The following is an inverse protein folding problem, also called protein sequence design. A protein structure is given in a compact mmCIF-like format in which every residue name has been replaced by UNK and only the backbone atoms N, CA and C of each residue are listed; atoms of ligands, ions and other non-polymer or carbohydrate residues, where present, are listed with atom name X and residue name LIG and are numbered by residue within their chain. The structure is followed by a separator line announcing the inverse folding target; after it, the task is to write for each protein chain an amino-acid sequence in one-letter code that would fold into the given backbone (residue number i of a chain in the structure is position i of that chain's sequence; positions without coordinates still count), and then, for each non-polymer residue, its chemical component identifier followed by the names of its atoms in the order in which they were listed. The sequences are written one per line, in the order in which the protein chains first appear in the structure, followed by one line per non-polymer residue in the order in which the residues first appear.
data_IF_130901362527
#
_entry.id   IF_130901362527
#
_cell.length_a   1.000
_cell.length_b   1.000
_cell.length_c   1.000
_cell.angle_alpha   90.00
_cell.angle_beta   90.00
_cell.angle_gamma   90.00
#
_symmetry.space_group_name_H-M   'P 1'
#
loop_
_entity.id
_entity.type
_entity.pdbx_description
1 polymer ?
#
# COMPACT_ATOMS: atom_id res chain seq x y z
N UNK A 1 -8.38 -0.45 34.89
CA UNK A 1 -7.46 0.92 33.86
C UNK A 1 -6.22 0.93 33.74
N UNK A 2 -5.14 0.42 32.96
CA UNK A 2 -4.09 0.66 32.71
C UNK A 2 -3.58 1.96 33.29
N UNK A 3 -2.57 2.03 34.12
CA UNK A 3 -1.68 3.48 34.10
C UNK A 3 -0.65 3.94 32.88
N UNK A 4 -0.90 5.01 33.23
CA UNK A 4 -0.24 6.08 31.85
C UNK A 4 0.99 5.27 31.50
N UNK A 5 2.26 4.96 32.80
CA UNK A 5 3.39 4.33 32.76
C UNK A 5 3.40 2.82 32.20
N UNK A 6 2.23 2.10 32.22
CA UNK A 6 2.00 0.51 31.91
C UNK A 6 2.30 1.02 30.65
N UNK A 7 1.56 1.72 30.43
CA UNK A 7 0.91 1.83 28.46
C UNK A 7 2.57 2.34 27.87
N UNK A 8 2.74 2.90 28.58
CA UNK A 8 4.30 3.63 27.44
C UNK A 8 4.96 2.75 27.25
N UNK A 9 5.52 1.28 28.60
CA UNK A 9 6.21 0.65 28.95
C UNK A 9 5.95 -0.45 28.00
N UNK A 10 5.12 -1.07 27.32
CA UNK A 10 3.93 -1.87 26.87
C UNK A 10 4.28 -1.32 25.19
N UNK A 11 4.30 -0.29 24.83
CA UNK A 11 4.32 0.54 23.50
C UNK A 11 6.10 0.51 23.25
N UNK A 12 6.47 0.53 24.06
CA UNK A 12 8.06 0.66 24.10
C UNK A 12 8.39 -1.02 23.74
N UNK A 13 8.26 -1.30 24.47
CA UNK A 13 8.41 -3.08 24.47
C UNK A 13 8.10 -3.69 23.13
N UNK A 14 6.80 -3.31 22.67
CA UNK A 14 6.56 -3.77 21.08
C UNK A 14 7.50 -2.96 19.80
N UNK A 15 7.87 -2.04 20.07
CA UNK A 15 8.80 -0.92 19.05
C UNK A 15 10.15 -1.94 19.30
N UNK A 16 10.36 -2.06 20.43
CA UNK A 16 11.81 -3.04 20.49
C UNK A 16 12.22 -4.23 20.04
N UNK A 17 11.00 -5.18 20.41
CA UNK A 17 10.59 -6.32 19.67
C UNK A 17 9.98 -6.36 18.29
N UNK A 18 9.74 -5.12 17.63
CA UNK A 18 8.79 -5.26 16.29
C UNK A 18 10.94 -5.52 15.57
N UNK A 19 12.05 -4.85 15.70
CA UNK A 19 13.07 -5.05 14.84
C UNK A 19 13.80 -6.49 14.79
N UNK A 20 13.65 -7.46 16.46
CA UNK A 20 13.97 -8.93 15.72
C UNK A 20 13.15 -9.90 15.44
N UNK A 21 11.71 -9.11 15.47
CA UNK A 21 10.87 -10.02 15.13
C UNK A 21 10.53 -9.59 13.36
N UNK A 22 11.21 -8.72 12.84
CA UNK A 22 11.36 -8.41 11.52
C UNK A 22 12.99 -9.35 11.10
N UNK A 23 13.84 -9.20 11.34
CA UNK A 23 14.92 -9.67 11.06
C UNK A 23 14.50 -11.39 11.35
N UNK A 24 13.90 -11.68 12.26
CA UNK A 24 13.59 -13.41 11.84
C UNK A 24 12.61 -13.51 10.87
N UNK A 25 11.49 -12.76 10.78
CA UNK A 25 11.08 -13.40 9.37
C UNK A 25 11.54 -13.10 8.21
N UNK A 26 11.81 -12.07 8.24
CA UNK A 26 12.96 -11.81 7.06
C UNK A 26 13.93 -12.78 6.10
N UNK A 27 14.57 -13.78 7.57
CA UNK A 27 15.59 -14.50 7.18
C UNK A 27 15.12 -15.77 6.81
N UNK A 28 13.51 -15.79 6.86
CA UNK A 28 12.72 -17.08 6.59
C UNK A 28 12.50 -17.23 4.79
N UNK A 29 12.82 -15.73 3.98
CA UNK A 29 12.55 -15.84 2.96
C UNK A 29 13.44 -16.01 1.48
N UNK A 30 14.90 -16.42 2.34
CA UNK A 30 15.96 -16.67 1.61
C UNK A 30 16.55 -17.92 1.54
N UNK A 31 15.30 -18.76 1.67
CA UNK A 31 15.92 -19.95 1.79
C UNK A 31 16.16 -20.84 0.32
N UNK A 32 15.33 -20.43 -1.07
CA UNK A 32 15.52 -20.92 -2.11
C UNK A 32 15.24 -19.33 -3.12
N UNK A 33 16.27 -18.68 -3.07
CA UNK A 33 16.19 -17.71 -4.13
C UNK A 33 15.88 -16.35 -2.76
N UNK A 34 15.01 -16.04 -3.68
CA UNK A 34 14.02 -15.05 -3.19
C UNK A 34 12.86 -15.70 -2.46
N UNK A 35 12.52 -17.12 -2.31
CA UNK A 35 11.49 -17.23 -1.69
C UNK A 35 11.50 -18.44 -0.16
N UNK A 36 10.60 -18.68 0.52
CA UNK A 36 10.71 -18.94 1.56
C UNK A 36 11.04 -20.57 1.87
N UNK A 37 11.05 -20.95 0.44
CA UNK A 37 11.11 -22.92 -0.21
C UNK A 37 9.50 -23.41 0.20
N UNK A 38 8.48 -22.41 0.46
CA UNK A 38 7.20 -22.99 0.28
C UNK A 38 6.57 -21.76 -0.59
N UNK A 39 6.84 -21.31 -1.82
CA UNK A 39 6.85 -20.77 -2.33
C UNK A 39 6.34 -19.41 -2.25
N UNK A 40 6.37 -18.61 -1.12
CA UNK A 40 6.20 -17.40 -0.98
C UNK A 40 7.25 -16.73 -0.72
N UNK A 41 7.29 -15.45 -1.92
CA UNK A 41 8.53 -14.24 -2.43
C UNK A 41 8.52 -13.64 -1.20
N UNK A 42 9.63 -13.27 -0.79
CA UNK A 42 9.68 -11.77 0.30
C UNK A 42 9.52 -10.68 -0.19
N UNK A 43 8.61 -10.22 0.99
CA UNK A 43 7.66 -9.34 0.71
C UNK A 43 5.72 -9.74 0.54
N UNK A 44 6.04 -10.87 0.27
CA UNK A 44 4.31 -11.18 0.00
C UNK A 44 3.59 -10.15 -1.02
N UNK A 45 2.97 -9.46 -0.28
CA UNK A 45 1.88 -8.67 -0.96
C UNK A 45 2.45 -7.45 -2.15
N UNK A 46 3.83 -7.11 -1.68
CA UNK A 46 4.80 -6.32 -2.24
C UNK A 46 5.20 -6.67 -3.83
N UNK A 47 4.91 -8.05 -4.02
CA UNK A 47 5.69 -8.65 -5.22
C UNK A 47 4.71 -8.69 -6.50
N UNK A 48 3.32 -8.40 -5.72
CA UNK A 48 2.36 -7.84 -6.61
C UNK A 48 1.82 -6.53 -7.30
N UNK A 49 2.34 -6.10 -6.30
CA UNK A 49 2.46 -3.93 -6.75
C UNK A 49 3.92 -4.09 -7.51
N UNK A 50 4.88 -4.73 -7.13
CA UNK A 50 6.67 -4.36 -7.84
C UNK A 50 5.90 -5.08 -9.71
N UNK A 51 5.30 -6.20 -9.33
CA UNK A 51 5.41 -6.66 -10.62
C UNK A 51 4.30 -5.62 -11.60
N UNK A 52 2.56 -5.67 -11.11
CA UNK A 52 1.55 -5.07 -11.64
C UNK A 52 2.68 -3.32 -12.07
N UNK A 53 2.95 -2.62 -11.33
CA UNK A 53 3.90 -1.89 -11.43
C UNK A 53 4.80 -1.33 -12.88
N UNK A 54 5.65 -2.37 -12.67
CA UNK A 54 6.26 -3.03 -14.13
C UNK A 54 5.68 -3.22 -14.89
N UNK A 55 4.42 -4.15 -15.38
CA UNK A 55 3.58 -4.38 -16.02
C UNK A 55 3.11 -2.81 -16.69
N UNK A 56 2.57 -2.20 -16.15
CA UNK A 56 2.03 -0.38 -15.99
C UNK A 56 3.48 0.32 -17.21
N UNK A 57 4.51 0.18 -16.20
CA UNK A 57 5.86 0.76 -17.09
C UNK A 57 5.75 0.64 -18.43
N UNK A 58 5.68 -0.41 -18.41
CA UNK A 58 5.78 -0.71 -20.24
C UNK A 58 4.37 -1.10 -21.13
N UNK A 59 3.18 -0.14 -20.79
CA UNK A 59 1.91 -0.05 -21.56
C UNK A 59 1.38 -1.75 -21.67
N UNK A 60 1.74 -2.40 -20.57
CA UNK A 60 0.98 -4.00 -20.28
C UNK A 60 0.13 -4.06 -19.33
N UNK A 61 -0.51 -2.64 -18.40
CA UNK A 61 -1.24 -3.07 -17.74
C UNK A 61 -2.69 -4.22 -17.21
N UNK A 62 -3.22 -4.33 -18.41
CA UNK A 62 -4.01 -5.39 -18.71
C UNK A 62 -3.29 -6.80 -18.04
N UNK A 63 -1.90 -7.01 -18.54
CA UNK A 63 -1.58 -8.50 -18.20
C UNK A 63 -1.32 -8.59 -16.76
N UNK A 64 -1.45 -7.82 -16.11
CA UNK A 64 -1.32 -7.67 -14.69
C UNK A 64 -2.93 -8.99 -14.51
N UNK A 65 -3.91 -8.71 -14.97
CA UNK A 65 -4.88 -9.12 -14.70
C UNK A 65 -5.31 -10.84 -15.36
N UNK A 66 -4.22 -10.95 -16.18
CA UNK A 66 -3.86 -12.50 -17.10
C UNK A 66 -3.34 -13.44 -15.29
N UNK A 67 -4.19 -14.04 -15.01
CA UNK A 67 -3.40 -14.89 -14.03
C UNK A 67 -2.33 -15.69 -14.23
N UNK A 68 -2.18 -16.54 -15.51
CA UNK A 68 -0.99 -17.38 -16.05
C UNK A 68 -0.14 -16.42 -16.13
N UNK A 69 -0.22 -15.33 -16.78
CA UNK A 69 1.45 -14.71 -17.43
C UNK A 69 1.28 -13.74 -16.02
N UNK A 70 0.67 -13.24 -15.13
CA UNK A 70 0.97 -12.53 -13.92
C UNK A 70 1.99 -13.71 -13.13
N UNK A 71 1.59 -15.03 -12.35
CA UNK A 71 2.05 -15.66 -11.73
C UNK A 71 3.62 -15.90 -12.73
N UNK A 72 3.55 -16.22 -13.73
CA UNK A 72 4.70 -16.53 -15.15
C UNK A 72 5.72 -15.64 -14.51
N UNK A 73 5.77 -14.48 -14.41
CA UNK A 73 6.49 -13.14 -14.51
C UNK A 73 7.15 -13.28 -12.60
N UNK A 74 6.09 -13.57 -11.60
CA UNK A 74 6.77 -13.84 -10.55
C UNK A 74 7.16 -14.80 -10.21
N UNK A 75 7.50 -16.10 -10.88
CA UNK A 75 7.82 -17.10 -11.21
C UNK A 75 9.29 -16.81 -10.97
N UNK A 76 9.39 -16.18 -12.98
CA UNK A 76 10.72 -15.63 -13.64
C UNK A 76 11.17 -14.74 -12.31
N UNK A 77 10.93 -13.85 -11.70
CA UNK A 77 11.67 -13.03 -11.13
C UNK A 77 12.06 -13.89 -9.53
N UNK A 78 10.88 -14.78 -9.12
CA UNK A 78 11.60 -15.51 -7.79
C UNK A 78 12.48 -17.04 -7.81
N UNK A 79 12.64 -17.50 -9.10
CA UNK A 79 13.68 -18.32 -9.67
C UNK A 79 13.64 -19.71 -9.09
N UNK A 80 12.29 -19.81 -8.67
CA UNK A 80 11.75 -21.06 -8.06
C UNK A 80 10.12 -21.46 -7.82
N UNK A 81 9.51 -22.22 -7.77
CA UNK A 81 7.90 -22.32 -7.83
C UNK A 81 7.70 -21.37 -6.71
N UNK A 82 6.34 -21.01 -6.76
CA UNK A 82 5.55 -19.26 -6.44
C UNK A 82 3.85 -20.31 -6.11
N UNK A 83 3.44 -19.70 -5.06
CA UNK A 83 2.27 -19.81 -4.67
C UNK A 83 1.77 -19.04 -5.49
N UNK A 84 0.14 -19.43 -5.89
CA UNK A 84 -0.37 -18.49 -7.07
C UNK A 84 -1.03 -17.20 -6.75
N UNK A 85 -0.09 -16.47 -6.87
CA UNK A 85 -0.09 -14.78 -6.79
C UNK A 85 -1.06 -14.49 -7.76
N UNK A 86 -1.67 -13.47 -7.62
CA UNK A 86 -2.98 -12.54 -8.10
C UNK A 86 -2.85 -10.82 -8.19
N UNK A 87 -3.08 -10.32 -9.17
CA UNK A 87 -3.47 -8.70 -8.92
C UNK A 87 -4.72 -8.58 -8.64
N UNK A 88 -5.50 -8.03 -7.56
CA UNK A 88 -6.71 -7.82 -7.13
C UNK A 88 -6.73 -6.54 -7.02
N UNK A 89 -6.34 -5.33 -7.16
CA UNK A 89 -6.15 -4.07 -7.43
C UNK A 89 -6.84 -3.34 -8.57
N UNK A 90 -7.29 -1.76 -8.79
CA UNK A 90 -7.15 -1.13 -9.78
C UNK A 90 -6.37 -0.51 -10.17
N UNK A 91 -6.26 0.20 -11.72
CA UNK A 91 -4.79 0.42 -12.93
C UNK A 91 -4.03 1.18 -11.60
N UNK A 92 -5.03 2.18 -10.60
CA UNK A 92 -4.49 3.23 -10.13
C UNK A 92 -3.39 2.77 -8.81
N UNK A 93 -3.41 1.54 -8.18
CA UNK A 93 -2.33 0.98 -7.51
C UNK A 93 -1.44 0.94 -8.31
N UNK A 94 -1.34 -0.07 -9.99
CA UNK A 94 0.03 -0.01 -10.44
C UNK A 94 0.46 1.34 -10.55
N UNK A 95 0.14 2.50 -11.16
CA UNK A 95 0.62 4.02 -11.14
C UNK A 95 1.17 4.29 -10.04
N UNK A 96 0.54 4.25 -8.90
CA UNK A 96 1.42 4.27 -7.58
C UNK A 96 2.33 3.55 -7.40
N UNK A 97 2.58 2.11 -7.78
CA UNK A 97 3.28 1.08 -7.33
C UNK A 97 4.49 1.42 -8.14
N UNK A 98 4.37 1.91 -9.42
CA UNK A 98 5.21 2.34 -10.51
C UNK A 98 6.27 2.85 -10.77
N UNK A 99 6.89 3.87 -9.68
CA UNK A 99 8.10 4.46 -9.10
C UNK A 99 8.68 3.37 -8.98
N UNK A 100 8.40 2.76 -7.62
CA UNK A 100 8.91 1.55 -7.31
C UNK A 100 9.35 0.41 -7.83
N UNK A 101 8.91 0.17 -8.90
CA UNK A 101 8.71 -0.85 -10.26
C UNK A 101 9.85 -0.71 -11.15
N UNK A 102 10.36 0.72 -10.91
CA UNK A 102 11.56 1.15 -11.72
C UNK A 102 13.18 0.38 -11.23
N UNK A 103 12.91 0.14 -9.98
CA UNK A 103 13.92 -0.08 -9.22
C UNK A 103 13.90 -1.69 -9.14
N UNK A 104 15.25 -2.56 -9.18
CA UNK A 104 15.36 -3.86 -8.88
C UNK A 104 14.28 -4.16 -7.42
N UNK A 105 13.96 -5.29 -7.58
CA UNK A 105 13.34 -6.23 -6.99
C UNK A 105 13.45 -5.48 -5.19
N UNK A 106 14.76 -6.06 -4.30
CA UNK A 106 14.86 -6.06 -3.28
C UNK A 106 15.17 -4.36 -2.91
N UNK A 107 15.84 -3.42 -3.47
CA UNK A 107 15.57 -2.18 -3.58
C UNK A 107 14.33 -1.20 -3.83
N UNK A 108 13.72 -2.37 -4.50
CA UNK A 108 12.17 -1.10 -4.79
C UNK A 108 11.46 -1.89 -3.11
N UNK A 109 11.44 -3.22 -2.79
CA UNK A 109 10.98 -3.32 -1.07
C UNK A 109 11.24 -2.37 -0.32
N UNK A 110 12.74 -2.33 -0.13
CA UNK A 110 13.06 -1.40 1.18
C UNK A 110 12.64 0.12 0.72
N UNK A 111 12.87 0.75 -0.72
CA UNK A 111 12.36 1.61 -0.87
C UNK A 111 10.56 2.18 -0.33
N UNK A 112 10.03 1.24 -0.84
CA UNK A 112 8.43 1.10 -0.28
C UNK A 112 8.31 1.23 0.78
N UNK A 113 8.77 0.12 1.69
CA UNK A 113 8.42 0.21 3.22
C UNK A 113 9.55 1.62 3.26
N UNK A 114 10.75 2.12 3.61
CA UNK A 114 11.08 3.60 3.87
C UNK A 114 10.38 4.55 3.61
N UNK A 115 9.44 4.52 2.22
CA UNK A 115 8.13 5.71 1.62
C UNK A 115 7.18 5.57 2.60
N UNK A 116 6.74 4.11 3.24
CA UNK A 116 5.33 4.09 3.66
C UNK A 116 5.92 4.69 5.34
N UNK A 117 6.96 4.22 5.98
CA UNK A 117 7.46 4.37 7.48
C UNK A 117 7.33 5.86 7.65
N UNK A 118 8.26 6.52 6.59
CA UNK A 118 9.04 7.42 6.74
C UNK A 118 7.55 8.93 6.93
N UNK A 119 6.66 8.03 5.72
CA UNK A 119 5.36 9.43 5.72
C UNK A 119 4.45 9.07 6.59
N UNK A 120 4.11 7.96 7.56
CA UNK A 120 3.80 7.57 8.99
C UNK A 120 4.43 8.16 9.66
N UNK A 121 5.78 8.53 10.26
CA UNK A 121 6.69 8.82 11.08
C UNK A 121 6.01 10.48 10.96
N UNK A 122 6.35 10.83 9.99
CA UNK A 122 6.25 12.52 9.64
C UNK A 122 4.83 12.54 9.84
N UNK A 123 4.12 12.04 9.82
CA UNK A 123 2.64 12.50 10.08
C UNK A 123 2.26 12.41 11.72
N UNK A 124 2.77 11.23 12.16
CA UNK A 124 2.40 11.59 13.73
C UNK A 124 3.50 12.23 13.96
N UNK A 125 4.49 12.54 13.73
CA UNK A 125 5.60 13.48 14.55
C UNK A 125 5.00 15.00 14.62
N UNK A 126 4.01 15.41 13.74
CA UNK A 126 3.40 16.40 13.37
C UNK A 126 2.39 17.08 14.62
N UNK A 127 1.38 15.21 14.36
CA UNK A 127 0.65 15.79 16.00
C UNK A 127 0.69 15.11 17.30
N UNK A 128 1.44 14.10 17.16
CA UNK A 128 1.76 13.31 18.78
C UNK A 128 3.16 13.86 18.95
N UNK A 129 4.15 14.96 18.53
CA UNK A 129 5.83 15.35 19.27
C UNK A 129 6.45 13.76 18.50
N UNK A 130 7.64 14.60 18.36
CA UNK A 130 8.65 13.69 17.69
C UNK A 130 9.16 12.49 18.67
N UNK A 131 9.06 12.83 20.15
CA UNK A 131 9.30 11.77 21.22
C UNK A 131 8.98 10.84 20.86
N UNK A 132 7.69 10.68 20.35
CA UNK A 132 6.98 8.75 20.56
C UNK A 132 6.53 8.76 19.18
N UNK A 133 6.64 9.26 18.19
CA UNK A 133 6.49 8.75 16.34
C UNK A 133 7.05 7.84 15.87
N UNK A 134 8.13 7.17 15.87
CA UNK A 134 8.72 6.83 15.35
C UNK A 134 8.58 5.12 16.78
N UNK A 135 8.25 5.55 17.44
CA UNK A 135 7.89 4.13 18.84
C UNK A 135 6.58 3.92 18.40
N UNK A 136 5.34 5.00 18.06
CA UNK A 136 3.89 4.65 17.82
C UNK A 136 3.78 3.97 15.94
N UNK A 137 5.14 4.31 15.29
CA UNK A 137 4.65 3.94 14.07
C UNK A 137 5.40 1.92 13.70
N UNK A 138 5.90 1.68 15.07
CA UNK A 138 6.27 0.45 14.81
C UNK A 138 5.71 -0.34 16.05
N UNK A 139 5.29 0.20 17.07
CA UNK A 139 4.17 -0.67 18.50
C UNK A 139 3.18 -1.29 17.80
N UNK A 140 2.62 -0.91 16.67
CA UNK A 140 1.30 -1.63 15.93
C UNK A 140 1.77 -3.00 15.63
N UNK A 141 0.84 -3.77 15.67
CA UNK A 141 1.32 -5.33 15.34
C UNK A 141 0.72 -5.30 13.58
N UNK A 142 -0.08 -4.49 12.98
CA UNK A 142 -0.54 -4.23 11.74
C UNK A 142 0.74 -3.69 11.22
N UNK A 143 1.83 -2.87 12.13
CA UNK A 143 2.81 -2.19 11.24
C UNK A 143 3.45 -3.45 11.54
N UNK A 144 3.63 -4.42 11.66
CA UNK A 144 5.05 -5.19 11.84
C UNK A 144 4.39 -5.87 10.66
N UNK A 145 3.02 -6.49 10.71
CA UNK A 145 2.97 -7.61 9.22
C UNK A 145 2.47 -6.70 7.85
N UNK A 146 2.69 -5.23 8.17
CA UNK A 146 3.07 -4.15 7.03
C UNK A 146 4.63 -4.33 6.37
N UNK A 147 5.03 -4.25 7.31
CA UNK A 147 6.59 -4.13 6.56
C UNK A 147 7.01 -5.53 6.40
N UNK A 148 6.58 -6.79 7.00
CA UNK A 148 7.00 -8.11 6.70
C UNK A 148 6.36 -8.72 5.09
N UNK A 149 5.33 -8.40 4.82
CA UNK A 149 4.30 -8.70 3.70
C UNK A 149 4.50 -7.19 2.94
N UNK A 150 5.25 -6.47 2.83
CA UNK A 150 5.26 -5.36 1.90
C UNK A 150 4.10 -4.22 1.69
N UNK A 151 3.07 -4.30 2.56
CA UNK A 151 1.87 -4.05 2.41
C UNK A 151 1.67 -2.77 2.42
N UNK A 152 0.36 -2.08 1.70
CA UNK A 152 0.27 -1.13 1.47
C UNK A 152 -0.58 0.28 2.70
N UNK A 153 -0.43 -0.96 3.43
CA UNK A 153 -1.31 -0.28 4.89
C UNK A 153 -0.76 1.50 5.69
N UNK A 154 0.20 1.26 5.31
CA UNK A 154 1.40 2.61 6.07
C UNK A 154 0.58 3.72 4.83
N UNK A 155 0.86 3.56 3.69
CA UNK A 155 0.30 4.84 2.62
C UNK A 155 -1.04 5.19 2.67
N UNK A 156 -1.75 3.94 3.13
CA UNK A 156 -3.63 3.91 3.35
C UNK A 156 -3.58 4.63 5.09
N UNK A 157 -2.71 4.12 5.71
CA UNK A 157 -2.92 5.25 7.07
C UNK A 157 -2.74 6.71 6.84
N UNK A 158 -1.56 7.11 5.66
CA UNK A 158 -0.96 8.63 6.01
C UNK A 158 -2.25 9.33 5.11
N UNK A 159 -2.37 8.62 4.09
CA UNK A 159 -3.95 9.45 3.29
C UNK A 159 -4.78 9.59 3.83
N UNK A 160 -5.57 8.63 4.76
CA UNK A 160 -6.39 8.77 5.03
C UNK A 160 -6.39 9.41 6.82
N UNK A 161 -5.58 9.07 7.07
CA UNK A 161 -5.09 10.44 8.47
C UNK A 161 -4.85 11.40 8.32
N UNK A 162 -4.07 11.85 7.60
CA UNK A 162 -3.68 13.18 6.67
C UNK A 162 -4.90 13.38 6.15
N UNK A 163 -5.81 13.23 5.35
CA UNK A 163 -7.22 13.45 4.85
C UNK A 163 -8.23 14.17 6.44
N UNK A 164 -7.97 13.09 7.19
CA UNK A 164 -8.67 13.98 8.56
C UNK A 164 -8.36 14.63 8.80
N UNK A 165 -7.14 14.71 9.02
CA UNK A 165 -6.11 16.26 10.15
C UNK A 165 -6.46 17.31 9.40
N UNK A 166 -6.30 17.09 7.75
CA UNK A 166 -6.19 18.69 7.28
C UNK A 166 -8.11 18.84 6.56
N UNK A 167 -8.79 17.83 7.16
CA UNK A 167 -10.25 18.49 6.82
C UNK A 167 -11.18 19.42 7.38
N UNK A 168 -10.65 20.00 8.86
CA UNK A 168 -11.52 21.27 9.43
C UNK A 168 -10.79 22.53 8.12
N UNK A 169 -9.76 22.75 8.20
CA UNK A 169 -8.72 23.89 7.96
C UNK A 169 -8.21 23.71 6.16
N UNK A 170 -8.41 22.55 5.69
CA UNK A 170 -7.78 22.78 4.45
C UNK A 170 -8.45 21.84 3.47
N UNK A 171 -9.86 21.75 3.25
CA UNK A 171 -10.81 21.10 2.50
C UNK A 171 -9.76 20.68 1.73
N UNK A 172 -9.31 21.67 0.32
CA UNK A 172 -8.71 20.32 -0.83
C UNK A 172 -7.58 19.55 -0.44
N UNK A 173 -6.81 19.76 0.31
CA UNK A 173 -5.92 18.86 0.67
C UNK A 173 -6.20 17.39 1.26
N UNK A 174 -6.97 17.71 2.41
CA UNK A 174 -7.90 16.46 2.37
C UNK A 174 -8.48 15.73 1.70
N UNK A 175 -9.29 16.64 0.47
CA UNK A 175 -9.95 16.12 -0.56
C UNK A 175 -9.10 15.04 -1.68
N UNK A 176 -7.69 15.84 -1.75
CA UNK A 176 -6.57 15.36 -2.75
C UNK A 176 -5.96 14.01 -2.11
N UNK A 177 -5.95 14.08 -0.76
CA UNK A 177 -5.77 12.78 0.10
C UNK A 177 -6.29 11.71 0.21
N UNK A 178 -8.10 11.89 0.17
CA UNK A 178 -8.76 11.09 0.13
C UNK A 178 -9.05 10.72 -1.43
N UNK A 179 -8.90 11.04 -2.28
CA UNK A 179 -7.98 10.99 -3.69
C UNK A 179 -7.81 9.88 -4.25
N UNK A 180 -6.82 10.16 -3.43
CA UNK A 180 -5.13 9.03 -3.58
C UNK A 180 -5.78 8.04 -3.30
N UNK A 181 -6.76 7.74 -2.09
CA UNK A 181 -6.86 6.17 -1.66
C UNK A 181 -8.13 5.32 -2.84
N UNK A 182 -8.24 6.13 -3.58
CA UNK A 182 -8.71 5.08 -5.16
C UNK A 182 -8.31 4.01 -5.46
N UNK A 183 -6.81 3.99 -5.15
CA UNK A 183 -6.54 2.56 -5.46
C UNK A 183 -7.15 1.24 -4.21
N UNK A 184 -8.00 2.12 -3.60
CA UNK A 184 -8.69 0.62 -2.39
C UNK A 184 -9.98 1.33 -2.87
N UNK A 185 -10.84 0.34 -3.57
CA UNK A 185 -11.99 0.23 -4.09
C UNK A 185 -13.56 0.63 -2.87
N UNK A 186 -13.56 -0.04 -2.27
CA UNK A 186 -13.94 0.02 -0.80
C UNK A 186 -14.03 1.48 -0.38
N UNK A 187 -12.72 2.22 0.15
CA UNK A 187 -12.37 3.56 0.89
C UNK A 187 -12.63 4.51 -0.57
N UNK A 188 -12.51 4.35 -2.04
CA UNK A 188 -13.11 5.01 -3.43
C UNK A 188 -14.87 5.50 -3.04
N UNK A 189 -15.42 4.24 -2.66
CA UNK A 189 -16.78 5.06 -2.72
C UNK A 189 -16.99 5.15 -1.35
N UNK A 190 -16.45 4.46 -0.01
CA UNK A 190 -17.00 5.18 1.36
C UNK A 190 -16.76 6.60 1.49
N UNK A 191 -15.46 7.03 1.43
CA UNK A 191 -15.19 8.41 1.74
C UNK A 191 -15.96 9.58 0.75
N UNK A 192 -16.08 9.39 -0.45
CA UNK A 192 -17.57 10.26 -0.97
C UNK A 192 -18.32 10.07 -0.57
N UNK A 193 -18.97 8.90 0.13
CA UNK A 193 -20.30 8.63 0.97
C UNK A 193 -20.41 9.69 1.88
N UNK A 194 -19.75 9.46 2.81
CA UNK A 194 -19.15 10.16 4.42
C UNK A 194 -19.36 12.04 3.63
N UNK A 195 -18.60 11.82 3.18
CA UNK A 195 -18.50 13.50 2.84
C UNK A 195 -19.04 14.47 2.65
N UNK A 196 -20.24 13.58 1.62
CA UNK A 196 -21.55 14.37 1.08
C UNK A 196 -22.28 14.47 2.32
N UNK A 197 -22.56 13.13 3.25
CA UNK A 197 -23.48 13.01 4.03
C UNK A 197 -23.06 13.85 5.17
N UNK A 198 -21.81 14.40 5.41
CA UNK A 198 -21.15 15.59 5.92
C UNK A 198 -21.29 16.89 5.74
N UNK A 199 -21.79 17.21 4.51
CA UNK A 199 -21.77 18.43 3.80
C UNK A 199 -20.24 18.97 2.99
N UNK A 200 -19.10 18.11 3.64
CA UNK A 200 -17.93 18.58 2.68
C UNK A 200 -18.30 18.63 1.55
N UNK A 201 -18.75 19.52 0.50
CA UNK A 201 -18.45 19.10 -0.78
C UNK A 201 -17.64 19.99 -1.73
N UNK A 202 -16.74 20.53 -1.00
CA UNK A 202 -15.12 21.53 -1.88
C UNK A 202 -14.49 20.05 -1.05
N UNK A 203 -14.21 19.36 -0.45
CA UNK A 203 -13.49 18.26 -0.10
C UNK A 203 -13.74 16.97 -1.25
N UNK A 204 -15.25 16.52 -1.08
CA UNK A 204 -15.75 16.05 -2.10
C UNK A 204 -15.19 16.36 -3.41
N UNK A 205 -15.27 17.22 -4.13
CA UNK A 205 -15.02 18.07 -5.21
C UNK A 205 -13.60 17.55 -5.47
N UNK A 206 -12.52 18.27 -4.61
CA UNK A 206 -11.67 17.73 -4.48
C UNK A 206 -10.92 16.28 -5.15
N UNK A 207 -11.79 15.28 -3.86
CA UNK A 207 -11.90 14.20 -4.05
C UNK A 207 -11.56 13.42 -5.52
N UNK A 208 -12.91 14.03 -5.57
CA UNK A 208 -13.64 13.23 -7.27
C UNK A 208 -12.69 13.60 -8.10
N UNK A 209 -11.95 15.00 -8.29
CA UNK A 209 -11.15 15.40 -9.32
C UNK A 209 -9.78 14.99 -8.53
N UNK A 210 -9.60 14.19 -7.59
CA UNK A 210 -7.96 13.86 -7.67
C UNK A 210 -8.43 12.33 -8.01
N UNK A 211 -8.95 11.34 -8.03
CA UNK A 211 -9.54 10.34 -8.14
C UNK A 211 -9.56 10.09 -9.85
N UNK A 212 -10.67 10.70 -10.24
CA UNK A 212 -10.46 10.88 -11.50
C UNK A 212 -9.17 10.70 -12.21
N UNK A 213 -8.58 11.90 -11.80
CA UNK A 213 -7.31 12.26 -12.44
C UNK A 213 -5.97 11.21 -12.69
N UNK A 214 -6.21 10.69 -11.07
CA UNK A 214 -5.71 9.69 -11.33
C UNK A 214 -5.63 8.11 -12.05
N UNK A 215 -7.09 8.08 -12.06
CA UNK A 215 -7.72 7.43 -13.09
C UNK A 215 -7.39 6.99 -14.37
N UNK A 216 -7.51 8.35 -14.97
CA UNK A 216 -6.96 8.65 -16.44
C UNK A 216 -5.05 8.63 -16.66
N UNK A 217 -4.68 8.60 -15.42
CA UNK A 217 -3.02 8.68 -15.48
C UNK A 217 -2.88 7.51 -15.71
N UNK A 218 -3.83 6.77 -14.88
CA UNK A 218 -3.16 5.50 -14.96
C UNK A 218 -3.64 4.06 -16.17
N UNK A 219 -4.60 5.13 -16.74
CA UNK A 219 -5.05 4.61 -18.26
C UNK A 219 -4.15 5.57 -19.11
N UNK A 220 -3.94 6.19 -18.74
CA UNK A 220 -3.04 7.00 -20.34
C UNK A 220 -1.79 6.24 -20.83
N UNK A 221 -0.77 5.62 -19.46
CA UNK A 221 0.24 4.49 -19.55
C UNK A 221 0.08 3.24 -19.74
N UNK A 222 -1.01 2.80 -18.81
CA UNK A 222 -1.07 1.72 -18.76
C UNK A 222 -2.29 0.91 -19.48
N UNK A 223 -2.93 1.54 -20.41
CA UNK A 223 -3.69 0.87 -21.32
C UNK A 223 -5.42 1.24 -20.41
N UNK A 224 -6.52 1.85 -21.19
CA UNK A 224 -7.63 1.72 -20.80
C UNK A 224 -8.60 0.61 -20.54
N UNK A 225 -8.07 -0.30 -21.89
CA UNK A 225 -8.54 -1.55 -21.40
C UNK A 225 -8.42 -2.47 -20.17
N UNK A 226 -7.18 -2.27 -19.58
CA UNK A 226 -6.78 -2.48 -17.95
C UNK A 226 -7.97 -2.19 -17.03
N UNK A 227 -8.58 -0.97 -17.40
CA UNK A 227 -9.76 -0.60 -16.33
C UNK A 227 -10.98 -1.25 -17.12
N UNK A 228 -11.37 -1.80 -18.35
CA UNK A 228 -12.97 -2.96 -18.44
C UNK A 228 -12.45 -4.07 -18.01
N UNK A 229 -11.16 -4.91 -17.38
CA UNK A 229 -11.01 -5.64 -17.10
C UNK A 229 -11.47 -6.54 -15.79
N UNK A 230 -10.85 -4.96 -15.29
CA UNK A 230 -10.93 -4.53 -13.65
C UNK A 230 -11.93 -5.70 -12.78
N UNK A 231 -13.11 -4.79 -13.03
CA UNK A 231 -14.15 -5.56 -12.59
C UNK A 231 -14.60 -6.54 -12.59
N UNK A 232 -14.75 -7.33 -13.71
CA UNK A 232 -15.04 -8.66 -14.78
C UNK A 232 -13.96 -9.70 -13.88
N UNK A 233 -12.84 -9.30 -13.38
CA UNK A 233 -12.20 -10.46 -12.13
C UNK A 233 -12.22 -9.90 -11.49
N UNK A 234 -13.03 -9.27 -10.44
CA UNK A 234 -13.57 -9.30 -9.02
C UNK A 234 -14.17 -10.51 -8.24
N UNK A 235 -14.93 -10.76 -9.70
CA UNK A 235 -15.89 -11.89 -9.70
C UNK A 235 -15.15 -13.28 -9.23
N UNK A 236 -14.25 -13.36 -9.85
CA UNK A 236 -13.44 -14.79 -9.21
C UNK A 236 -12.53 -14.65 -8.31
N UNK A 237 -12.71 -14.15 -7.23
CA UNK A 237 -12.43 -13.88 -6.15
C UNK A 237 -13.35 -14.22 -4.96
N UNK A 238 -14.35 -14.78 -5.56
CA UNK A 238 -15.14 -15.65 -4.66
C UNK A 238 -15.60 -16.88 -4.56
#
# INVERSE_FOLDING_TARGET
MLTHDLTRAAVRLFALAAVPVLMIGLSGYFVDGLTNGAGKVVGEDFVNYWTSGGLWLRARAVEAYDLDGFRAAIRALAGAPVEPYHFSYPPTMMALAAPFAALPFLPALAAWTAAGYGALYLLLRQNAGPAWSAVAALAAPAALVNALYGQNGAFTAVFLGGALMALPTRPVVAGVLFGLLAFKPHLGVLVPLVLALGGHWRTFAAAAFTAVLAGLAAGAVGGFDAWAVYPARMDFMR
#
